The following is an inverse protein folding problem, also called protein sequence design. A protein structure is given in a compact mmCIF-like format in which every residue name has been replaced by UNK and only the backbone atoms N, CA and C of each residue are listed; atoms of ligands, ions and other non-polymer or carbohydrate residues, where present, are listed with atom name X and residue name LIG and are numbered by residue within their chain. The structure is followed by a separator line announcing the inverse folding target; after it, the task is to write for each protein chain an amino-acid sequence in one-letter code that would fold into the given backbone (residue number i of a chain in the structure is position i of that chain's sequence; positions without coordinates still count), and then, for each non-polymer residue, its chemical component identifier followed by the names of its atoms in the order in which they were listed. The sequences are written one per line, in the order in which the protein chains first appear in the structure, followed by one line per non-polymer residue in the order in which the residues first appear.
data_IF_868515131006
#
_entry.id   IF_868515131006
#
_cell.length_a   1.000
_cell.length_b   1.000
_cell.length_c   1.000
_cell.angle_alpha   90.00
_cell.angle_beta   90.00
_cell.angle_gamma   90.00
#
_symmetry.space_group_name_H-M   'P 1'
#
loop_
_entity.id
_entity.type
_entity.pdbx_description
1 polymer ?
#
# COMPACT_ATOMS: atom_id res chain seq x y z
N UNK A 1 8.75 42.83 86.74
CA UNK A 1 7.03 43.71 87.25
C UNK A 1 6.91 44.87 86.40
N UNK A 2 5.71 44.99 85.61
CA UNK A 2 4.38 44.35 85.41
C UNK A 2 4.15 43.87 83.68
N UNK A 3 3.20 43.82 83.06
CA UNK A 3 1.60 43.73 83.25
C UNK A 3 1.00 43.33 81.51
N UNK A 4 -0.50 42.57 81.62
CA UNK A 4 -1.02 41.65 81.25
C UNK A 4 -1.89 42.37 80.58
N UNK A 5 -2.34 42.34 79.06
CA UNK A 5 -2.85 40.56 78.74
C UNK A 5 -3.92 41.07 77.71
N UNK A 6 -4.52 39.69 76.97
CA UNK A 6 -5.41 39.60 76.08
C UNK A 6 -5.52 40.62 74.84
N UNK A 7 -6.64 39.59 74.31
CA UNK A 7 -7.81 38.88 73.66
C UNK A 7 -7.52 38.09 72.35
N UNK A 8 -7.81 36.90 72.26
CA UNK A 8 -8.91 36.29 70.87
C UNK A 8 -10.20 37.02 70.84
N UNK A 9 -10.51 37.07 69.79
CA UNK A 9 -11.86 36.80 69.43
C UNK A 9 -12.47 36.13 68.33
N UNK A 10 -13.20 34.93 68.52
CA UNK A 10 -13.63 33.99 67.23
C UNK A 10 -14.66 34.99 66.92
N UNK A 11 -15.14 35.37 65.38
CA UNK A 11 -16.54 35.47 64.71
C UNK A 11 -16.13 34.67 63.33
N UNK A 12 -17.05 33.45 62.75
CA UNK A 12 -18.25 33.58 63.96
C UNK A 12 -19.27 32.92 62.67
N UNK A 13 -19.05 32.20 61.45
CA UNK A 13 -19.94 31.73 60.69
C UNK A 13 -21.17 30.89 61.05
N UNK A 14 -22.34 31.04 61.89
CA UNK A 14 -22.83 30.54 61.96
C UNK A 14 -23.23 29.45 61.08
N UNK A 15 -23.49 28.26 61.58
CA UNK A 15 -23.67 26.65 61.03
C UNK A 15 -24.67 26.63 60.33
N UNK A 16 -26.26 27.73 60.41
CA UNK A 16 -27.05 27.83 59.86
C UNK A 16 -26.76 27.85 58.42
N UNK A 17 -26.15 28.99 58.03
CA UNK A 17 -25.57 29.48 56.68
C UNK A 17 -24.42 28.15 55.70
N UNK A 18 -23.68 27.73 56.43
CA UNK A 18 -23.39 26.28 55.97
C UNK A 18 -24.20 25.46 55.32
N UNK A 19 -25.12 25.18 56.42
CA UNK A 19 -25.77 23.68 55.97
C UNK A 19 -27.22 24.41 55.27
N UNK A 20 -27.77 25.73 54.76
CA UNK A 20 -28.63 26.50 53.90
C UNK A 20 -27.54 25.66 52.17
N UNK A 21 -26.92 25.93 52.49
CA UNK A 21 -25.66 26.09 51.23
C UNK A 21 -25.83 24.73 50.25
N UNK A 22 -26.06 23.86 51.33
CA UNK A 22 -25.86 22.55 50.64
C UNK A 22 -26.71 21.79 50.39
N UNK A 23 -28.16 22.18 50.77
CA UNK A 23 -29.40 21.71 50.27
C UNK A 23 -30.45 22.17 48.90
N UNK A 24 -29.39 22.82 48.03
CA UNK A 24 -29.78 23.08 46.39
C UNK A 24 -29.94 22.28 45.50
N UNK A 25 -29.52 21.02 46.04
CA UNK A 25 -29.24 19.85 44.85
C UNK A 25 -30.31 19.47 44.21
N UNK A 26 -31.68 19.45 44.47
CA UNK A 26 -32.65 18.55 44.25
C UNK A 26 -33.83 19.38 44.22
N UNK A 27 -34.00 19.89 42.59
CA UNK A 27 -35.26 19.85 42.06
C UNK A 27 -35.23 19.84 40.63
N UNK A 28 -35.54 18.40 40.13
CA UNK A 28 -35.59 18.20 38.54
C UNK A 28 -37.07 18.85 38.54
N UNK A 29 -36.59 19.66 37.89
CA UNK A 29 -37.68 20.79 36.84
C UNK A 29 -37.76 20.00 35.32
N UNK A 30 -38.51 19.62 34.65
CA UNK A 30 -38.72 18.68 33.65
C UNK A 30 -39.02 19.93 32.42
N UNK A 31 -37.90 20.32 32.03
CA UNK A 31 -38.01 20.98 30.53
C UNK A 31 -38.03 20.07 29.32
N UNK A 32 -38.65 20.06 28.42
CA UNK A 32 -39.05 19.72 27.23
C UNK A 32 -38.17 19.72 26.47
N UNK A 33 -37.25 18.69 25.58
CA UNK A 33 -35.89 18.59 24.68
C UNK A 33 -36.41 19.54 23.77
N UNK A 34 -36.51 20.63 23.35
CA UNK A 34 -36.36 21.07 21.82
C UNK A 34 -35.20 20.47 21.08
N UNK A 35 -35.52 19.64 20.24
CA UNK A 35 -34.37 19.58 19.39
C UNK A 35 -33.21 20.52 18.59
N UNK A 36 -32.54 21.04 18.97
CA UNK A 36 -31.60 22.27 18.39
C UNK A 36 -30.79 21.23 18.08
N UNK A 37 -30.69 20.81 16.70
CA UNK A 37 -29.24 19.83 16.49
C UNK A 37 -28.06 21.17 15.90
N UNK A 38 -27.38 20.89 16.85
CA UNK A 38 -26.26 21.18 16.89
C UNK A 38 -25.48 20.45 16.31
N UNK A 39 -25.12 20.90 15.17
CA UNK A 39 -24.33 19.85 14.39
C UNK A 39 -23.13 20.27 15.00
N UNK A 40 -22.33 19.19 15.75
CA UNK A 40 -20.92 19.07 15.73
C UNK A 40 -20.10 18.98 14.49
N UNK A 41 -19.10 19.39 14.44
CA UNK A 41 -18.39 19.75 13.66
C UNK A 41 -17.33 18.67 13.77
N UNK A 42 -17.21 17.40 13.19
CA UNK A 42 -17.00 16.40 12.96
C UNK A 42 -15.67 15.88 12.93
N UNK A 43 -14.70 17.13 13.07
CA UNK A 43 -13.32 16.75 12.77
C UNK A 43 -12.30 17.50 13.68
N UNK A 44 -13.10 17.59 14.99
CA UNK A 44 -12.14 18.37 16.20
C UNK A 44 -11.00 17.15 16.77
N UNK A 45 -10.22 17.13 16.65
CA UNK A 45 -9.26 16.03 17.32
C UNK A 45 -9.52 16.21 18.75
N UNK A 46 -9.61 14.73 19.46
CA UNK A 46 -9.85 14.95 20.84
C UNK A 46 -8.47 14.94 22.10
N UNK A 47 -8.76 16.01 22.72
CA UNK A 47 -7.87 16.22 23.63
C UNK A 47 -6.48 15.29 23.80
N UNK A 48 -6.72 14.10 23.92
CA UNK A 48 -5.74 12.56 23.94
C UNK A 48 -4.87 12.82 22.74
N UNK A 49 -6.13 12.86 21.49
CA UNK A 49 -4.95 12.95 20.03
C UNK A 49 -4.19 14.17 20.24
N UNK A 50 -4.67 15.47 20.73
CA UNK A 50 -3.70 16.68 20.63
C UNK A 50 -2.17 16.77 21.81
N UNK A 51 -2.81 15.59 22.87
CA UNK A 51 -1.73 15.51 23.75
C UNK A 51 -0.81 14.75 22.70
N UNK A 52 -1.10 13.76 22.19
CA UNK A 52 -0.19 12.98 21.46
C UNK A 52 0.69 13.36 21.05
N UNK A 53 0.20 14.27 19.66
CA UNK A 53 0.97 15.05 18.59
C UNK A 53 1.72 16.05 19.24
N UNK A 54 1.32 16.63 20.20
CA UNK A 54 2.31 17.27 21.12
C UNK A 54 3.37 16.69 21.24
N UNK A 55 3.31 15.90 22.33
CA UNK A 55 4.10 14.80 22.96
C UNK A 55 5.32 13.89 21.77
N UNK A 56 4.75 13.78 20.38
CA UNK A 56 5.59 13.68 19.09
C UNK A 56 6.16 14.43 18.83
N UNK A 57 5.71 15.64 18.52
CA UNK A 57 6.60 16.69 18.04
C UNK A 57 7.40 17.35 18.82
N UNK A 58 7.11 17.07 20.37
CA UNK A 58 8.73 17.42 20.99
C UNK A 58 9.67 16.73 21.36
N UNK A 59 9.08 15.20 21.24
CA UNK A 59 10.24 13.82 21.04
C UNK A 59 11.07 14.15 19.82
N UNK A 60 10.40 14.59 18.45
CA UNK A 60 11.27 14.64 17.17
C UNK A 60 12.20 16.44 17.38
N UNK A 61 11.74 16.69 17.87
CA UNK A 61 12.57 18.49 18.10
C UNK A 61 13.87 18.36 19.38
N UNK A 62 13.75 16.91 20.06
CA UNK A 62 14.42 16.71 20.95
C UNK A 62 15.61 15.41 20.23
N UNK A 63 15.24 14.73 19.22
CA UNK A 63 15.87 13.97 18.31
C UNK A 63 17.02 14.81 17.47
N UNK A 64 16.32 15.91 17.16
CA UNK A 64 16.94 16.92 15.93
C UNK A 64 18.51 17.68 16.50
N UNK A 65 17.77 17.83 18.28
CA UNK A 65 19.24 18.44 19.30
C UNK A 65 20.12 17.55 19.36
N UNK A 66 19.55 16.10 19.58
CA UNK A 66 20.97 15.21 19.98
C UNK A 66 20.64 13.49 19.29
N UNK A 67 20.90 13.97 18.21
CA UNK A 67 20.40 12.49 17.47
C UNK A 67 21.26 11.53 17.48
N UNK A 68 22.32 11.41 18.51
CA UNK A 68 23.14 10.49 19.02
C UNK A 68 22.71 9.67 20.51
N UNK A 69 21.57 10.18 21.19
CA UNK A 69 22.30 10.05 22.36
C UNK A 69 21.11 8.74 22.83
N UNK A 70 21.74 7.71 22.86
CA UNK A 70 21.25 6.06 23.41
C UNK A 70 20.22 6.65 24.00
N UNK A 71 20.07 7.07 24.93
CA UNK A 71 18.27 7.11 25.56
C UNK A 71 17.12 8.01 24.66
N UNK A 72 17.49 8.51 24.53
CA UNK A 72 16.84 9.88 23.50
C UNK A 72 16.27 8.91 22.72
N UNK A 73 16.86 7.96 21.53
CA UNK A 73 17.05 7.48 20.80
C UNK A 73 15.85 6.09 21.08
N UNK A 74 16.11 5.49 22.23
CA UNK A 74 15.62 4.28 23.00
C UNK A 74 14.22 4.70 23.17
N UNK A 75 13.87 5.90 23.80
CA UNK A 75 12.61 6.45 24.29
C UNK A 75 11.63 7.20 23.47
N UNK A 76 12.33 7.71 22.49
CA UNK A 76 12.02 7.92 21.46
C UNK A 76 11.06 6.91 20.32
N UNK A 77 12.32 6.00 20.31
CA UNK A 77 11.64 4.66 19.64
C UNK A 77 10.16 4.03 20.30
N UNK A 78 10.47 3.55 21.78
CA UNK A 78 9.23 3.39 22.03
C UNK A 78 8.09 4.07 22.38
N UNK A 79 7.81 5.85 22.08
CA UNK A 79 6.48 6.53 21.99
C UNK A 79 6.23 6.22 20.74
N UNK A 80 7.43 6.42 19.82
CA UNK A 80 6.75 6.04 18.16
C UNK A 80 6.02 4.50 18.20
N UNK A 81 6.81 3.45 18.23
CA UNK A 81 5.64 2.37 18.12
C UNK A 81 4.36 2.22 19.15
N UNK A 82 4.65 2.79 20.82
CA UNK A 82 3.47 2.69 21.28
C UNK A 82 2.22 3.50 20.77
N UNK A 83 2.99 4.77 19.59
CA UNK A 83 1.36 5.38 19.10
C UNK A 83 1.67 4.88 17.51
N UNK A 84 1.98 3.35 17.36
CA UNK A 84 1.70 2.89 16.04
C UNK A 84 2.03 3.37 14.65
N UNK A 85 2.96 4.40 15.09
CA UNK A 85 4.33 4.72 13.78
C UNK A 85 5.52 4.35 13.78
N UNK A 86 5.50 2.93 13.53
CA UNK A 86 6.17 1.84 13.69
C UNK A 86 7.43 2.20 12.68
N UNK A 87 6.86 2.61 11.42
CA UNK A 87 8.14 3.25 10.50
C UNK A 87 9.02 4.37 10.93
N UNK A 88 8.81 4.91 11.57
CA UNK A 88 9.46 6.53 12.61
C UNK A 88 10.21 5.70 13.66
N UNK A 89 9.80 4.59 14.71
CA UNK A 89 10.46 3.93 15.57
C UNK A 89 11.75 3.13 14.63
N UNK A 90 11.50 2.61 13.41
CA UNK A 90 12.76 1.68 13.18
C UNK A 90 13.32 2.94 11.88
N UNK A 91 13.38 3.64 11.85
CA UNK A 91 13.91 4.37 11.35
C UNK A 91 15.13 4.89 12.20
N UNK A 92 14.43 5.29 13.43
CA UNK A 92 15.32 6.04 14.39
C UNK A 92 16.06 5.15 15.04
N UNK A 93 15.67 3.86 14.91
CA UNK A 93 17.00 2.76 15.32
C UNK A 93 17.69 2.37 14.30
N UNK A 94 17.36 2.17 13.46
CA UNK A 94 18.16 1.91 11.90
C UNK A 94 19.65 3.21 12.12
N UNK A 95 19.07 4.38 11.85
CA UNK A 95 20.26 5.31 12.58
C UNK A 95 20.92 5.65 13.16
N UNK A 96 20.49 5.16 14.34
CA UNK A 96 21.28 5.13 15.51
C UNK A 96 22.27 3.68 15.16
N UNK A 97 21.79 2.67 14.87
CA UNK A 97 22.86 1.16 14.66
C UNK A 97 23.61 1.81 13.82
N UNK A 98 23.77 2.52 12.88
CA UNK A 98 24.71 3.09 11.92
C UNK A 98 26.22 3.68 12.58
N UNK A 99 25.56 4.19 13.51
CA UNK A 99 26.96 5.43 14.59
C UNK A 99 27.28 4.01 16.12
N UNK A 100 26.49 3.16 16.19
CA UNK A 100 26.44 2.68 17.08
C UNK A 100 26.35 0.97 17.40
N UNK A 101 27.03 0.25 16.63
CA UNK A 101 27.13 -1.15 15.87
C UNK A 101 27.16 -2.27 17.43
N UNK A 102 27.86 -1.78 18.00
CA UNK A 102 27.61 -2.44 19.57
C UNK A 102 26.74 -2.96 20.04
N UNK A 103 25.46 -2.05 20.36
CA UNK A 103 24.41 -2.11 20.48
C UNK A 103 23.05 -2.46 19.61
N UNK A 104 23.85 -3.38 18.57
CA UNK A 104 22.45 -4.44 17.52
C UNK A 104 22.51 -5.24 18.33
N UNK A 105 22.42 -6.24 19.24
CA UNK A 105 21.94 -7.05 20.35
C UNK A 105 20.26 -6.23 21.05
N UNK A 106 20.65 -5.13 22.11
CA UNK A 106 19.53 -4.63 22.41
C UNK A 106 18.55 -4.15 21.35
N UNK A 107 19.02 -3.68 20.27
CA UNK A 107 17.99 -3.41 19.34
C UNK A 107 16.96 -4.19 18.59
N UNK A 108 17.75 -5.38 18.49
CA UNK A 108 17.42 -6.94 18.02
C UNK A 108 16.41 -7.10 18.93
N UNK A 109 16.12 -6.93 20.13
CA UNK A 109 15.48 -7.18 21.30
C UNK A 109 14.24 -6.50 21.22
N UNK A 110 14.67 -5.21 21.25
CA UNK A 110 13.44 -3.97 20.96
C UNK A 110 12.49 -4.83 19.76
N UNK A 111 13.10 -5.23 18.18
CA UNK A 111 12.40 -5.50 17.28
C UNK A 111 11.32 -6.63 17.91
N UNK A 112 12.19 -7.84 18.27
CA UNK A 112 10.95 -8.85 18.99
C UNK A 112 10.17 -8.04 19.18
N UNK A 113 10.04 -7.20 20.10
CA UNK A 113 8.82 -6.79 21.46
C UNK A 113 8.08 -6.21 20.35
N UNK A 114 8.47 -5.36 19.63
CA UNK A 114 8.09 -4.73 18.02
C UNK A 114 6.75 -5.58 17.34
N UNK A 115 7.35 -6.72 17.31
CA UNK A 115 6.72 -7.51 15.98
C UNK A 115 5.51 -8.43 17.01
N UNK A 116 5.54 -8.56 18.54
CA UNK A 116 5.14 -9.13 18.74
C UNK A 116 3.84 -8.64 19.39
N UNK A 117 3.83 -6.85 19.37
CA UNK A 117 2.63 -6.06 19.49
C UNK A 117 1.78 -6.14 17.99
N UNK A 118 2.60 -6.49 16.74
CA UNK A 118 1.87 -5.72 15.48
C UNK A 118 2.49 -6.39 14.55
N UNK A 119 1.92 -7.77 14.73
CA UNK A 119 2.29 -9.24 13.92
C UNK A 119 2.47 -8.94 12.27
N UNK A 120 1.74 -8.20 11.70
CA UNK A 120 1.60 -8.20 10.18
C UNK A 120 2.45 -6.96 9.59
N UNK A 121 3.50 -6.32 10.53
CA UNK A 121 4.50 -5.17 10.12
C UNK A 121 5.99 -5.99 9.27
N UNK A 122 5.64 -5.92 8.12
CA UNK A 122 6.67 -6.71 6.71
C UNK A 122 7.85 -6.13 6.94
N UNK A 123 7.55 -4.68 7.15
CA UNK A 123 8.99 -3.78 7.12
C UNK A 123 9.14 -3.71 8.23
N UNK A 124 9.02 -4.24 9.53
CA UNK A 124 9.44 -4.34 11.41
C UNK A 124 10.16 -5.60 10.91
N UNK A 125 9.61 -6.98 10.47
CA UNK A 125 10.31 -8.55 10.16
C UNK A 125 11.61 -8.29 9.13
N UNK A 126 11.52 -7.74 8.08
CA UNK A 126 12.63 -7.70 7.11
C UNK A 126 13.33 -6.31 7.82
N UNK A 127 13.45 -5.78 8.64
CA UNK A 127 14.44 -5.01 9.65
C UNK A 127 15.10 -5.98 10.29
N UNK A 128 14.12 -6.64 11.32
CA UNK A 128 14.90 -7.54 12.16
C UNK A 128 15.68 -8.80 12.10
N UNK A 129 15.05 -9.49 10.84
CA UNK A 129 15.71 -10.55 9.59
C UNK A 129 17.29 -10.01 9.27
N UNK A 130 17.05 -8.67 9.31
CA UNK A 130 18.60 -7.98 8.68
C UNK A 130 19.58 -8.14 9.04
N UNK A 131 19.02 -7.69 10.48
CA UNK A 131 20.03 -7.34 11.83
C UNK A 131 20.72 -9.09 11.94
N UNK A 132 19.89 -9.96 12.03
CA UNK A 132 19.82 -11.31 12.41
C UNK A 132 20.95 -12.09 12.00
N UNK A 133 20.54 -11.53 10.18
CA UNK A 133 21.74 -12.24 9.55
C UNK A 133 22.81 -11.62 9.70
N UNK A 134 22.79 -10.69 10.05
CA UNK A 134 24.37 -10.09 9.95
C UNK A 134 24.78 -9.91 11.36
N UNK A 135 24.60 -10.79 12.88
CA UNK A 135 24.55 -11.61 13.76
C UNK A 135 25.28 -12.88 13.37
N UNK A 136 24.73 -13.28 12.20
CA UNK A 136 25.24 -15.02 11.58
C UNK A 136 24.43 -16.36 12.18
N UNK A 137 22.86 -15.36 12.53
CA UNK A 137 22.05 -16.41 13.04
C UNK A 137 21.05 -16.53 11.77
N UNK A 138 21.39 -17.27 10.74
CA UNK A 138 20.66 -17.45 9.62
C UNK A 138 19.26 -18.56 9.88
N UNK A 139 19.47 -19.48 10.91
CA UNK A 139 18.36 -19.92 11.72
C UNK A 139 17.04 -19.24 12.61
N UNK A 140 17.55 -18.60 12.84
CA UNK A 140 17.09 -17.54 13.50
C UNK A 140 16.00 -16.18 12.91
N UNK A 141 16.75 -16.28 11.85
CA UNK A 141 15.99 -15.44 10.31
C UNK A 141 15.31 -16.41 9.70
N UNK A 142 15.90 -17.28 9.32
CA UNK A 142 14.75 -18.37 8.86
C UNK A 142 13.29 -18.56 9.66
N UNK A 143 13.40 -18.97 10.73
CA UNK A 143 12.18 -19.37 11.71
C UNK A 143 11.17 -17.67 11.41
N UNK A 144 11.59 -16.56 11.92
CA UNK A 144 11.43 -15.51 11.39
C UNK A 144 10.52 -14.88 10.25
N UNK A 145 11.00 -15.64 9.18
CA UNK A 145 10.15 -15.33 7.74
C UNK A 145 9.41 -16.47 7.01
N UNK A 146 9.59 -17.64 7.58
CA UNK A 146 8.66 -19.11 7.15
C UNK A 146 7.33 -19.06 8.04
N UNK A 147 6.76 -19.08 7.77
CA UNK A 147 5.39 -19.37 8.54
C UNK A 147 4.91 -20.05 9.22
N UNK A 148 4.91 -20.11 10.66
CA UNK A 148 5.13 -20.44 11.60
C UNK A 148 3.23 -21.63 11.62
N UNK A 149 2.89 -21.35 10.61
CA UNK A 149 1.51 -22.25 10.11
C UNK A 149 1.63 -23.05 8.70
N UNK A 150 2.08 -23.37 8.36
CA UNK A 150 1.99 -24.52 7.31
C UNK A 150 0.46 -24.95 6.84
N UNK A 151 -0.26 -25.67 8.09
CA UNK A 151 -1.25 -26.26 8.76
C UNK A 151 -2.50 -25.19 9.36
N UNK A 152 -3.07 -24.10 8.22
CA UNK A 152 -4.81 -23.90 8.22
C UNK A 152 -5.14 -23.18 7.31
N UNK A 153 -6.26 -24.10 6.69
CA UNK A 153 -7.34 -23.66 6.01
C UNK A 153 -7.05 -23.29 4.50
N UNK A 154 -7.34 -23.65 3.17
CA UNK A 154 -8.15 -23.22 2.04
C UNK A 154 -9.71 -23.25 2.80
N UNK A 155 -9.53 -21.87 3.00
CA UNK A 155 -11.02 -21.33 2.21
C UNK A 155 -11.09 -20.02 3.50
N UNK A 156 -11.23 -18.83 2.82
CA UNK A 156 -11.74 -17.59 3.35
C UNK A 156 -11.78 -17.06 1.81
N UNK A 157 -12.84 -15.74 1.94
CA UNK A 157 -12.61 -14.75 0.79
C UNK A 157 -12.91 -13.32 1.70
N UNK A 158 -11.31 -13.13 2.19
CA UNK A 158 -10.90 -11.84 2.36
C UNK A 158 -9.69 -11.36 2.03
N UNK A 159 -10.02 -10.34 1.27
CA UNK A 159 -8.60 -9.79 0.72
C UNK A 159 -7.35 -9.36 1.37
N UNK A 160 -7.05 -9.53 2.62
CA UNK A 160 -5.72 -9.77 3.65
C UNK A 160 -4.60 -10.52 3.28
N UNK A 161 -3.83 -9.81 2.11
CA UNK A 161 -2.75 -10.71 1.42
C UNK A 161 -1.75 -10.96 2.81
N UNK A 162 -1.75 -11.82 3.84
CA UNK A 162 -0.85 -11.88 4.90
C UNK A 162 0.24 -11.62 4.91
N UNK A 163 1.20 -11.39 5.97
CA UNK A 163 2.87 -10.64 5.94
C UNK A 163 3.44 -11.68 5.30
N UNK A 164 3.19 -13.13 5.57
CA UNK A 164 4.00 -14.16 4.54
C UNK A 164 4.34 -13.76 2.92
N UNK A 165 3.34 -13.54 2.02
CA UNK A 165 2.95 -13.87 1.19
C UNK A 165 3.30 -12.43 0.81
N UNK A 166 4.47 -11.62 1.34
CA UNK A 166 4.65 -10.07 0.90
C UNK A 166 5.89 -11.00 -0.09
N UNK A 167 6.02 -9.86 -1.18
CA UNK A 167 7.16 -10.83 -2.15
C UNK A 167 8.31 -10.25 -1.58
N UNK A 168 9.14 -8.69 -1.03
CA UNK A 168 9.71 -8.93 -0.30
C UNK A 168 10.54 -9.50 1.03
N UNK A 169 9.47 -10.23 1.39
CA UNK A 169 9.54 -11.30 2.93
C UNK A 169 10.20 -13.15 1.52
N UNK A 170 9.38 -13.18 0.64
CA UNK A 170 9.87 -14.07 -0.09
C UNK A 170 10.85 -13.95 -0.87
N UNK A 171 11.51 -13.38 -1.12
CA UNK A 171 12.75 -12.53 -1.92
C UNK A 171 14.10 -12.51 -0.65
N UNK A 172 13.65 -12.33 0.15
CA UNK A 172 14.12 -12.35 1.76
C UNK A 172 14.84 -13.87 2.47
N UNK A 173 13.73 -14.40 2.38
CA UNK A 173 14.22 -15.60 2.36
C UNK A 173 14.69 -16.65 1.43
N UNK A 174 14.64 -16.50 0.15
CA UNK A 174 15.52 -16.68 -0.85
C UNK A 174 16.93 -16.84 -0.81
N UNK A 175 17.04 -15.73 -0.79
CA UNK A 175 18.43 -15.22 -0.72
C UNK A 175 19.07 -15.70 0.83
N UNK A 176 18.32 -16.22 1.87
CA UNK A 176 19.05 -16.87 2.70
C UNK A 176 18.93 -18.09 3.06
N UNK A 177 18.28 -18.76 2.28
CA UNK A 177 18.27 -20.18 1.60
C UNK A 177 19.83 -20.26 0.97
N UNK A 178 19.91 -19.02 -0.33
CA UNK A 178 20.56 -19.33 -1.50
C UNK A 178 22.24 -19.16 -0.40
N UNK A 179 22.25 -18.52 0.28
CA UNK A 179 23.73 -17.89 1.20
C UNK A 179 23.78 -19.43 2.15
N UNK A 180 22.67 -20.14 2.33
CA UNK A 180 22.74 -21.24 3.15
C UNK A 180 23.21 -22.31 2.26
N UNK A 181 23.08 -22.69 0.87
CA UNK A 181 23.24 -23.79 0.01
C UNK A 181 21.73 -24.62 0.13
N UNK A 182 20.46 -23.85 0.55
CA UNK A 182 19.32 -24.66 1.16
C UNK A 182 18.65 -24.28 -0.48
N UNK A 183 19.19 -25.36 -1.33
CA UNK A 183 18.50 -25.46 -2.66
C UNK A 183 17.60 -25.44 -2.67
N UNK A 184 16.82 -26.74 -2.22
CA UNK A 184 15.55 -27.23 -2.67
C UNK A 184 14.21 -25.75 -2.10
N UNK A 185 14.66 -25.80 -0.69
CA UNK A 185 13.73 -24.63 -0.33
C UNK A 185 13.63 -23.03 -0.89
N UNK A 186 15.16 -23.01 -1.51
CA UNK A 186 15.18 -22.14 -2.50
C UNK A 186 14.33 -21.44 -3.67
N UNK A 187 14.32 -23.00 -4.08
CA UNK A 187 13.73 -23.21 -5.57
C UNK A 187 12.09 -23.08 -5.11
N UNK A 188 11.21 -23.89 -4.18
CA UNK A 188 10.26 -23.79 -3.80
C UNK A 188 9.37 -22.40 -3.40
N UNK A 189 10.37 -21.06 -2.79
CA UNK A 189 10.52 -19.60 -2.84
C UNK A 189 10.56 -18.97 -4.01
N UNK A 190 11.15 -19.40 -4.56
CA UNK A 190 11.26 -18.30 -5.60
C UNK A 190 11.06 -19.03 -7.27
N UNK A 191 10.27 -20.05 -7.28
CA UNK A 191 9.38 -20.92 -8.43
C UNK A 191 8.17 -20.15 -8.19
N UNK A 192 7.32 -19.55 -7.70
CA UNK A 192 5.85 -18.89 -7.73
C UNK A 192 6.75 -17.70 -7.96
N UNK A 193 7.56 -17.14 -7.58
CA UNK A 193 7.50 -15.30 -7.54
C UNK A 193 8.03 -15.11 -9.10
N UNK A 194 9.05 -16.36 -9.87
CA UNK A 194 9.36 -16.08 -11.33
C UNK A 194 7.98 -16.72 -12.07
N UNK A 195 7.26 -17.44 -11.40
CA UNK A 195 5.93 -18.07 -12.23
C UNK A 195 4.68 -16.20 -12.25
N UNK A 196 4.63 -15.67 -11.23
CA UNK A 196 3.77 -14.38 -10.93
C UNK A 196 4.38 -13.14 -11.74
N UNK A 197 5.81 -13.26 -11.82
CA UNK A 197 6.80 -12.43 -13.21
C UNK A 197 6.36 -12.70 -14.32
N UNK A 198 6.37 -13.90 -14.44
CA UNK A 198 6.41 -13.87 -16.16
C UNK A 198 5.04 -14.16 -16.70
N UNK A 199 4.11 -14.29 -15.99
CA UNK A 199 2.31 -13.92 -16.10
C UNK A 199 2.37 -12.73 -16.33
N UNK A 200 2.92 -11.50 -15.52
CA UNK A 200 2.92 -10.02 -15.37
C UNK A 200 3.57 -9.38 -16.30
N UNK A 201 4.41 -10.16 -17.16
CA UNK A 201 5.01 -9.93 -18.18
C UNK A 201 4.87 -10.13 -20.01
N UNK A 202 4.23 -11.23 -19.33
CA UNK A 202 3.05 -11.97 -20.67
C UNK A 202 1.84 -10.67 -21.13
N UNK A 203 1.27 -10.46 -19.96
CA UNK A 203 -0.05 -9.79 -19.90
C UNK A 203 0.78 -8.29 -20.31
N UNK A 204 2.01 -7.77 -19.90
CA UNK A 204 2.12 -6.24 -20.39
C UNK A 204 2.93 -6.37 -22.16
N UNK A 205 3.32 -7.69 -22.29
CA UNK A 205 3.31 -8.28 -23.52
C UNK A 205 2.17 -7.77 -24.76
N UNK A 206 1.40 -8.19 -24.19
CA UNK A 206 -0.24 -8.62 -24.57
C UNK A 206 -0.95 -7.11 -24.45
N UNK A 207 -0.73 -6.69 -23.56
CA UNK A 207 -0.79 -4.62 -23.10
C UNK A 207 -0.20 -4.17 -24.46
N UNK A 208 1.21 -4.12 -24.94
CA UNK A 208 2.34 -3.51 -25.91
C UNK A 208 1.40 -3.90 -27.10
N UNK A 209 0.76 -5.07 -27.37
CA UNK A 209 0.60 -5.10 -28.81
C UNK A 209 -0.32 -5.36 -28.83
N UNK A 210 -1.60 -4.62 -27.84
CA UNK A 210 -3.11 -3.89 -27.87
C UNK A 210 -2.81 -2.66 -27.91
N UNK A 211 -1.59 -1.98 -28.15
CA UNK A 211 -2.01 -0.23 -28.70
C UNK A 211 -2.57 -0.26 -29.83
N UNK A 212 -3.65 -0.64 -30.33
CA UNK A 212 -4.51 0.09 -31.34
C UNK A 212 -4.54 1.38 -31.64
N UNK A 213 -4.99 1.73 -32.57
CA UNK A 213 -4.68 3.04 -32.97
C UNK A 213 -6.63 3.51 -32.56
N UNK A 214 -6.72 4.54 -31.74
CA UNK A 214 -8.01 5.26 -31.37
C UNK A 214 -8.79 4.99 -32.31
N UNK A 215 -10.07 5.06 -32.13
CA UNK A 215 -11.45 5.08 -33.40
C UNK A 215 -11.13 6.07 -33.95
N UNK A 216 -11.02 7.21 -33.07
CA UNK A 216 -11.03 8.55 -33.73
C UNK A 216 -9.59 8.50 -34.73
N UNK A 217 -9.01 8.37 -34.13
CA UNK A 217 -7.56 8.44 -35.40
C UNK A 217 -7.96 7.55 -36.58
N UNK A 218 -8.51 6.54 -36.34
CA UNK A 218 -8.66 5.21 -37.24
C UNK A 218 -9.78 6.19 -38.23
N UNK A 219 -11.34 6.34 -37.94
CA UNK A 219 -11.70 7.24 -38.67
C UNK A 219 -11.37 8.79 -39.28
N UNK A 220 -10.13 9.35 -38.82
CA UNK A 220 -9.64 10.40 -39.68
C UNK A 220 -8.62 10.10 -40.29
N UNK A 221 -7.83 8.97 -40.17
CA UNK A 221 -7.01 8.47 -41.27
C UNK A 221 -8.06 7.89 -42.32
N UNK A 222 -9.31 7.62 -42.27
CA UNK A 222 -10.28 6.24 -43.19
C UNK A 222 -10.59 7.83 -43.82
N UNK A 223 -11.25 9.45 -43.32
CA UNK A 223 -11.49 10.27 -44.72
C UNK A 223 -10.72 11.04 -45.07
N UNK A 224 -9.41 10.34 -45.34
CA UNK A 224 -8.38 10.59 -46.53
C UNK A 224 -8.19 9.56 -47.87
N UNK A 225 -9.51 9.06 -47.65
CA UNK A 225 -9.66 8.73 -48.91
C UNK A 225 -10.88 9.11 -49.47
N UNK A 226 -12.37 9.30 -48.86
CA UNK A 226 -12.88 9.96 -49.09
C UNK A 226 -12.80 11.22 -49.58
N UNK A 227 -12.17 12.48 -49.07
CA UNK A 227 -11.53 13.61 -49.34
C UNK A 227 -11.03 13.31 -50.73
N UNK A 228 -10.12 12.29 -51.06
CA UNK A 228 -9.25 11.85 -52.18
C UNK A 228 -10.32 11.36 -53.36
N UNK A 229 -11.36 11.04 -52.90
CA UNK A 229 -12.42 10.87 -54.06
C UNK A 229 -13.46 11.80 -54.27
N UNK A 230 -13.58 12.85 -53.81
CA UNK A 230 -14.31 14.12 -53.65
C UNK A 230 -13.36 15.51 -54.52
N UNK A 231 -12.27 15.55 -54.24
CA UNK A 231 -10.99 16.37 -55.06
C UNK A 231 -10.51 15.87 -55.94
N UNK A 232 -11.21 15.30 -56.76
CA UNK A 232 -10.64 14.54 -58.04
C UNK A 232 -11.78 15.78 -58.80
N UNK A 233 -13.01 16.23 -58.77
CA UNK A 233 -13.70 16.97 -59.51
C UNK A 233 -13.00 18.32 -59.75
N UNK A 234 -12.04 18.97 -58.98
CA UNK A 234 -11.53 20.07 -58.77
C UNK A 234 -10.01 19.96 -58.89
N UNK A 235 -9.00 19.45 -59.85
CA UNK A 235 -7.90 19.04 -59.76
C UNK A 235 -6.93 20.61 -60.34
N UNK A 236 -7.14 21.36 -59.11
CA UNK A 236 -6.17 22.74 -59.34
C UNK A 236 -4.80 22.38 -58.37
N UNK A 237 -5.12 22.93 -56.65
CA UNK A 237 -3.64 22.89 -56.07
C UNK A 237 -4.29 22.94 -54.67
N UNK A 238 -3.81 21.29 -54.58
CA UNK A 238 -3.16 21.38 -53.32
C UNK A 238 -2.10 19.50 -53.44
N UNK A 239 -1.42 19.08 -51.97
CA UNK A 239 -0.78 17.88 -52.44
C UNK A 239 -1.89 16.37 -52.35
N UNK A 240 -1.45 15.93 -53.31
CA UNK A 240 -2.26 14.48 -52.89
C UNK A 240 -1.42 13.60 -51.88
N UNK A 241 -2.39 13.07 -50.82
CA UNK A 241 -1.74 12.23 -49.72
C UNK A 241 -0.81 11.34 -50.33
N UNK A 242 0.28 11.01 -50.01
CA UNK A 242 1.57 10.00 -50.09
C UNK A 242 0.56 8.11 -50.36
N UNK A 243 1.32 8.10 -50.97
CA UNK A 243 1.28 6.36 -51.94
C UNK A 243 0.84 5.51 -50.15
N UNK A 244 2.24 6.07 -48.86
CA UNK A 244 1.88 5.67 -47.92
C UNK A 244 0.83 6.04 -47.24
N UNK A 245 0.29 7.14 -47.14
CA UNK A 245 -1.04 7.79 -46.41
C UNK A 245 -2.14 6.94 -47.05
N UNK A 246 -2.38 7.01 -48.21
CA UNK A 246 -3.27 6.02 -48.79
C UNK A 246 -3.59 4.68 -48.41
N UNK A 247 -2.40 4.29 -48.53
CA UNK A 247 -2.04 2.66 -47.99
C UNK A 247 -2.60 2.91 -46.18
N UNK A 248 -2.11 3.55 -45.13
CA UNK A 248 -2.74 3.65 -44.47
C UNK A 248 -4.19 3.94 -43.73
N UNK A 249 -4.92 4.75 -45.02
CA UNK A 249 -5.86 5.15 -45.15
C UNK A 249 -6.70 3.77 -45.28
N UNK A 250 -6.16 3.20 -46.28
CA UNK A 250 -7.28 1.52 -46.82
C UNK A 250 -7.07 0.91 -45.84
N UNK A 251 -6.42 0.67 -45.04
CA UNK A 251 -5.88 0.07 -43.84
C UNK A 251 -6.48 0.03 -42.78
N UNK A 252 -6.72 1.35 -42.53
CA UNK A 252 -7.66 2.25 -41.69
C UNK A 252 -9.59 1.86 -41.64
N UNK A 253 -9.77 1.91 -42.83
CA UNK A 253 -11.17 2.11 -43.46
C UNK A 253 -11.74 0.05 -43.28
N UNK A 254 -10.57 -0.53 -44.26
CA UNK A 254 -10.92 -2.39 -43.37
C UNK A 254 -11.00 -2.15 -42.53
N UNK A 255 -10.35 -2.04 -41.55
CA UNK A 255 -9.96 -2.06 -39.90
C UNK A 255 -11.52 -1.98 -39.19
N UNK A 256 -11.98 -0.28 -40.27
CA UNK A 256 -13.16 -0.05 -38.95
C UNK A 256 -14.16 -1.15 -39.38
N UNK A 257 -14.15 -1.48 -41.18
CA UNK A 257 -15.77 -2.53 -41.34
C UNK A 257 -15.45 -3.74 -40.79
N UNK A 258 -14.13 -4.10 -40.28
CA UNK A 258 -14.11 -5.89 -39.97
C UNK A 258 -14.50 -5.34 -38.34
N UNK A 259 -14.66 -4.26 -37.35
CA UNK A 259 -14.93 -4.03 -36.31
C UNK A 259 -16.54 -4.28 -36.63
N UNK A 260 -17.53 -2.90 -37.20
CA UNK A 260 -18.70 -2.97 -37.65
C UNK A 260 -19.44 -4.47 -37.88
N UNK A 261 -18.74 -5.27 -38.03
CA UNK A 261 -19.23 -6.62 -38.93
C UNK A 261 -18.83 -7.57 -37.78
N UNK A 262 -18.17 -7.31 -37.13
CA UNK A 262 -17.86 -7.92 -35.56
C UNK A 262 -18.94 -7.69 -34.51
N UNK A 263 -19.17 -6.22 -34.37
CA UNK A 263 -20.60 -6.13 -33.63
C UNK A 263 -22.05 -6.36 -33.96
N UNK A 264 -21.59 -6.16 -35.52
CA UNK A 264 -22.85 -6.81 -36.07
C UNK A 264 -23.25 -8.47 -35.65
N UNK A 265 -22.19 -9.11 -35.64
CA UNK A 265 -22.45 -10.63 -35.81
C UNK A 265 -22.65 -11.24 -33.90
N UNK A 266 -21.74 -10.35 -33.24
CA UNK A 266 -21.76 -10.53 -31.70
C UNK A 266 -23.33 -10.30 -31.90
N UNK A 267 -24.07 -8.79 -31.67
CA UNK A 267 -25.58 -8.77 -31.79
C UNK A 267 -25.90 -9.77 -32.30
N UNK A 268 -25.81 -10.09 -33.42
CA UNK A 268 -26.92 -11.08 -34.12
C UNK A 268 -26.69 -12.58 -33.28
N UNK A 269 -25.66 -13.14 -32.64
CA UNK A 269 -25.26 -14.33 -31.85
C UNK A 269 -26.40 -13.94 -30.42
N UNK A 270 -26.03 -13.06 -30.05
CA UNK A 270 -26.92 -12.39 -28.95
C UNK A 270 -28.29 -12.81 -29.06
N UNK A 271 -28.61 -12.37 -30.11
CA UNK A 271 -30.46 -12.28 -30.71
C UNK A 271 -30.84 -13.83 -30.57
N UNK A 272 -29.99 -14.34 -31.39
CA UNK A 272 -30.29 -15.72 -31.31
C UNK A 272 -30.04 -16.70 -30.64
N UNK A 273 -29.23 -16.18 -29.26
CA UNK A 273 -29.09 -16.94 -28.08
C UNK A 273 -30.45 -16.42 -27.01
N UNK A 274 -31.01 -15.60 -27.98
CA UNK A 274 -32.39 -14.98 -26.83
C UNK A 274 -32.24 -13.29 -25.53
N UNK A 275 -30.78 -13.61 -25.77
CA UNK A 275 -30.05 -12.41 -24.99
C UNK A 275 -30.33 -10.90 -25.42
N UNK A 276 -30.88 -9.86 -24.58
CA UNK A 276 -31.28 -8.90 -25.22
C UNK A 276 -29.67 -7.85 -24.67
N UNK A 277 -29.49 -7.92 -26.39
CA UNK A 277 -28.58 -7.21 -26.33
C UNK A 277 -27.98 -5.24 -25.88
N UNK A 278 -27.61 -5.52 -24.62
CA UNK A 278 -27.32 -4.00 -24.27
C UNK A 278 -25.85 -3.41 -25.02
N UNK A 279 -26.01 -2.61 -25.51
CA UNK A 279 -24.36 -2.23 -26.34
C UNK A 279 -24.13 -0.76 -25.33
N UNK A 280 -23.49 -1.19 -24.38
CA UNK A 280 -22.83 0.66 -23.65
C UNK A 280 -22.05 1.20 -24.27
N UNK A 281 -22.78 2.19 -25.37
CA UNK A 281 -21.86 2.51 -26.61
C UNK A 281 -20.41 3.45 -25.93
N UNK A 282 -19.73 2.94 -24.98
CA UNK A 282 -18.86 4.11 -24.91
C UNK A 282 -17.71 3.48 -25.33
N UNK A 283 -16.89 4.58 -25.82
CA UNK A 283 -15.85 5.11 -26.57
C UNK A 283 -14.43 4.15 -25.90
N UNK A 284 -14.73 3.99 -24.70
CA UNK A 284 -13.66 3.47 -23.76
C UNK A 284 -13.38 2.52 -24.09
N UNK A 285 -11.45 2.06 -24.20
CA UNK A 285 -10.87 0.77 -24.35
C UNK A 285 -10.73 -0.01 -22.83
N UNK A 286 -11.09 -1.32 -23.37
CA UNK A 286 -11.32 -2.28 -21.94
C UNK A 286 -10.35 -1.52 -21.10
N UNK A 287 -10.52 -1.52 -19.78
CA UNK A 287 -9.86 -0.65 -18.86
C UNK A 287 -8.28 -0.55 -18.55
N UNK A 288 -7.41 0.08 -19.46
CA UNK A 288 -6.03 0.13 -19.80
C UNK A 288 -5.41 -0.56 -19.24
N UNK A 289 -5.36 -2.21 -18.94
CA UNK A 289 -4.45 -2.79 -18.00
C UNK A 289 -3.58 -2.24 -17.49
N UNK A 290 -3.27 -2.69 -16.41
CA UNK A 290 -1.95 -1.28 -15.77
C UNK A 290 -0.69 -2.08 -15.87
N UNK A 291 0.70 -0.94 -16.21
CA UNK A 291 1.27 -1.93 -16.33
C UNK A 291 2.25 -2.10 -15.06
N UNK A 292 1.83 -3.76 -14.76
CA UNK A 292 2.29 -3.92 -13.69
C UNK A 292 4.07 -4.19 -13.61
N UNK A 293 4.72 -3.74 -12.57
CA UNK A 293 6.25 -3.98 -12.78
C UNK A 293 6.43 -5.28 -12.40
N UNK A 294 7.38 -6.49 -13.34
CA UNK A 294 7.59 -7.42 -12.90
C UNK A 294 8.27 -7.36 -11.69
N UNK A 295 8.17 -8.45 -11.10
CA UNK A 295 8.71 -8.38 -9.85
C UNK A 295 10.26 -9.00 -9.86
N UNK A 296 10.51 -9.40 -10.72
CA UNK A 296 11.99 -10.16 -11.06
C UNK A 296 12.71 -9.50 -12.12
N UNK A 297 12.90 -8.10 -12.12
CA UNK A 297 13.42 -7.96 -13.58
C UNK A 297 14.77 -7.76 -13.69
N UNK A 298 15.59 -8.52 -13.10
CA UNK A 298 16.58 -8.69 -13.41
C UNK A 298 17.11 -10.09 -13.83
N UNK A 299 16.65 -11.29 -12.63
CA UNK A 299 15.81 -12.83 -13.05
C UNK A 299 15.69 -13.11 -14.16
N UNK A 300 15.14 -12.55 -14.76
CA UNK A 300 14.84 -12.41 -16.64
C UNK A 300 15.97 -12.41 -17.33
N UNK A 301 17.22 -11.41 -16.96
CA UNK A 301 18.16 -11.59 -17.71
C UNK A 301 18.87 -12.59 -17.97
N UNK A 302 19.29 -13.51 -16.95
CA UNK A 302 19.69 -14.82 -17.14
C UNK A 302 18.90 -15.83 -17.37
N UNK A 303 18.36 -16.32 -18.94
CA UNK A 303 17.66 -16.91 -19.11
C UNK A 303 18.09 -18.79 -18.68
N UNK A 304 19.54 -18.67 -18.71
CA UNK A 304 19.85 -19.87 -18.76
C UNK A 304 20.20 -20.58 -17.24
N UNK A 305 19.83 -19.32 -16.29
CA UNK A 305 19.74 -19.41 -15.00
C UNK A 305 18.37 -19.94 -14.95
N UNK A 306 17.31 -19.49 -15.25
CA UNK A 306 15.90 -19.81 -15.20
C UNK A 306 15.97 -21.21 -16.18
N UNK A 307 16.35 -21.71 -17.01
CA UNK A 307 16.50 -22.84 -17.66
C UNK A 307 16.99 -23.77 -16.38
N UNK A 308 18.23 -23.64 -16.02
CA UNK A 308 18.89 -24.69 -15.33
C UNK A 308 17.82 -24.67 -13.76
N UNK A 309 17.16 -23.98 -13.19
CA UNK A 309 15.82 -24.60 -12.26
C UNK A 309 14.92 -25.23 -12.59
N UNK A 310 14.47 -24.68 -13.43
CA UNK A 310 13.44 -25.23 -14.19
C UNK A 310 13.82 -26.76 -14.40
N UNK A 311 15.13 -27.15 -15.11
CA UNK A 311 15.74 -28.55 -15.56
C UNK A 311 15.71 -29.16 -13.74
N UNK A 312 16.19 -28.51 -12.85
CA UNK A 312 16.45 -29.20 -11.81
C UNK A 312 15.00 -29.55 -10.87
N UNK A 313 13.43 -29.09 -11.12
CA UNK A 313 12.42 -29.02 -10.93
C UNK A 313 11.65 -29.68 -11.23
N UNK A 314 11.75 -30.36 -12.91
CA UNK A 314 11.57 -31.21 -13.87
C UNK A 314 12.00 -32.28 -14.10
N UNK A 315 12.93 -33.09 -13.02
CA UNK A 315 13.48 -34.33 -12.56
C UNK A 315 12.38 -34.76 -11.63
N UNK A 316 12.01 -36.20 -12.11
CA UNK A 316 11.17 -37.51 -11.70
C UNK A 316 12.06 -38.02 -10.48
#
# INVERSE_FOLDING_TARGET
MPKKSRKEDVFGASTGKIMEAMNYGNRKKSMKAKKRVVRLAPNLPDRLTLIIHLVLSIMQLVLDLCPWNADTCKEAAKLYNSCGQIEHSINILKDYLKHHPSERVQVIKFFYRAINSLEDSVDARLTLVSLVVEEKKADEAISLLSSNNINMTLDSSSETKSWWHNEKVKLKLANIYQAKGMLEEYVDVIFPLIQESLIIENTNIAVRARKNLLKSVLLERARVLDDYQTDLVFCGFRPTANASELLKAARAKKLLQKKSNLKGEMKAKALAAGLNWHSGDSDDEPPRQEFKKPLLPQLLEDAEYIISLLWIYARP
#
